data_IF_473548426127
#
_entry.id   IF_473548426127
#
_cell.length_a   1.000
_cell.length_b   1.000
_cell.length_c   1.000
_cell.angle_alpha   90.00
_cell.angle_beta   90.00
_cell.angle_gamma   90.00
#
_symmetry.space_group_name_H-M   'P 1'
#
loop_
_entity.id
_entity.type
_entity.pdbx_description
1 polymer ?
#
# COMPACT_ATOMS: atom_id res chain seq x y z
N UNK A 1 7.18 -63.07 -3.48
CA UNK A 1 6.37 -61.81 -2.95
C UNK A 1 8.00 -61.10 -3.01
N UNK A 2 9.12 -61.17 -3.61
CA UNK A 2 10.48 -60.15 -3.66
C UNK A 2 10.08 -59.14 -4.92
N UNK A 3 9.85 -59.90 -5.61
CA UNK A 3 9.88 -59.39 -6.81
C UNK A 3 8.81 -57.40 -6.98
N UNK A 4 7.52 -58.26 -6.47
CA UNK A 4 6.50 -57.18 -6.64
C UNK A 4 7.07 -55.58 -5.26
N UNK A 5 7.23 -56.09 -4.20
CA UNK A 5 8.46 -55.00 -3.40
C UNK A 5 9.66 -54.10 -4.33
N UNK A 6 10.22 -55.10 -5.03
CA UNK A 6 11.12 -54.64 -5.78
C UNK A 6 10.73 -53.38 -6.99
N UNK A 7 10.12 -53.70 -7.40
CA UNK A 7 8.99 -52.98 -8.63
C UNK A 7 7.97 -51.46 -8.20
N UNK A 8 7.36 -51.99 -6.88
CA UNK A 8 7.27 -51.30 -6.19
C UNK A 8 7.60 -49.75 -5.92
N UNK A 9 9.11 -50.30 -5.02
CA UNK A 9 10.43 -49.70 -4.38
C UNK A 9 10.56 -48.80 -5.72
N UNK A 10 11.27 -49.21 -7.27
CA UNK A 10 11.36 -48.78 -8.25
C UNK A 10 10.47 -47.63 -8.59
N UNK A 11 9.29 -48.16 -8.40
CA UNK A 11 8.38 -46.55 -9.29
C UNK A 11 8.49 -45.42 -8.11
N UNK A 12 7.89 -46.09 -6.84
CA UNK A 12 8.36 -44.78 -5.48
C UNK A 12 9.28 -44.10 -5.72
N UNK A 13 10.56 -44.33 -5.90
CA UNK A 13 11.95 -43.62 -5.83
C UNK A 13 11.98 -42.82 -7.43
N UNK A 14 11.32 -43.47 -8.27
CA UNK A 14 10.98 -42.16 -9.45
C UNK A 14 9.78 -41.52 -9.62
N UNK A 15 8.92 -41.68 -9.16
CA UNK A 15 8.30 -40.61 -8.66
C UNK A 15 8.55 -39.59 -7.62
N UNK A 16 9.11 -39.22 -6.53
CA UNK A 16 9.49 -39.21 -4.96
C UNK A 16 10.06 -37.59 -5.39
N UNK A 17 11.11 -37.51 -6.59
CA UNK A 17 11.77 -36.40 -6.74
C UNK A 17 11.33 -35.64 -7.44
N UNK A 18 9.88 -35.94 -8.30
CA UNK A 18 8.84 -34.97 -8.70
C UNK A 18 8.02 -34.38 -7.73
N UNK A 19 7.41 -35.35 -7.01
CA UNK A 19 6.51 -34.89 -5.19
C UNK A 19 7.18 -33.82 -4.91
N UNK A 20 8.81 -34.29 -4.77
CA UNK A 20 9.35 -33.30 -4.43
C UNK A 20 9.39 -31.47 -4.91
N UNK A 21 9.97 -31.51 -6.24
CA UNK A 21 10.15 -30.52 -6.72
C UNK A 21 8.59 -29.54 -6.58
N UNK A 22 8.06 -30.63 -7.12
CA UNK A 22 6.35 -29.74 -7.16
C UNK A 22 5.81 -29.62 -5.87
N UNK A 23 5.95 -30.33 -5.08
CA UNK A 23 5.69 -29.62 -3.53
C UNK A 23 6.54 -28.38 -2.87
N UNK A 24 7.98 -28.61 -3.64
CA UNK A 24 8.37 -27.02 -3.34
C UNK A 24 7.83 -25.46 -4.14
N UNK A 25 7.56 -25.82 -5.37
CA UNK A 25 7.44 -25.05 -6.69
C UNK A 25 5.90 -24.32 -5.70
N UNK A 26 4.71 -25.44 -5.10
CA UNK A 26 3.70 -25.06 -4.34
C UNK A 26 3.92 -24.58 -3.66
N UNK A 27 4.74 -24.88 -2.62
CA UNK A 27 5.35 -23.48 -1.17
C UNK A 27 5.55 -22.15 -1.59
N UNK A 28 6.69 -22.25 -2.75
CA UNK A 28 7.02 -20.66 -3.32
C UNK A 28 5.76 -19.72 -3.95
N UNK A 29 4.60 -20.99 -4.67
CA UNK A 29 3.50 -19.90 -5.28
C UNK A 29 2.63 -19.81 -4.07
N UNK A 30 2.28 -20.14 -2.92
CA UNK A 30 2.29 -19.63 -1.48
C UNK A 30 2.27 -18.40 -1.34
N UNK A 31 3.55 -19.16 -1.08
CA UNK A 31 4.36 -17.46 -0.39
C UNK A 31 4.45 -16.58 -1.02
N UNK A 32 4.25 -16.43 -2.50
CA UNK A 32 4.37 -14.89 -3.56
C UNK A 32 2.64 -14.55 -3.71
N UNK A 33 1.89 -15.83 -2.96
CA UNK A 33 0.39 -15.09 -3.25
C UNK A 33 0.56 -14.49 -2.06
N UNK A 34 0.73 -14.73 -0.54
CA UNK A 34 0.67 -14.40 0.66
C UNK A 34 1.45 -13.12 0.33
N UNK A 35 2.41 -12.84 0.20
CA UNK A 35 3.14 -11.61 -0.11
C UNK A 35 2.82 -10.67 -0.99
N UNK A 36 1.80 -10.86 -2.16
CA UNK A 36 1.02 -9.72 -2.81
C UNK A 36 0.10 -9.74 -2.59
N UNK A 37 -1.12 -10.38 -1.46
CA UNK A 37 -1.92 -10.31 -0.25
C UNK A 37 -1.50 -9.48 0.72
N UNK A 38 -0.20 -9.68 1.61
CA UNK A 38 0.30 -8.18 1.94
C UNK A 38 0.55 -6.91 1.73
N UNK A 39 1.28 -7.17 0.48
CA UNK A 39 1.12 -6.11 -0.01
C UNK A 39 -0.09 -5.00 -0.65
N UNK A 40 -1.15 -5.76 -0.94
CA UNK A 40 -2.19 -5.00 -1.17
C UNK A 40 -2.74 -4.10 0.03
N UNK A 41 -2.89 -5.57 1.14
CA UNK A 41 -3.37 -4.54 2.45
C UNK A 41 -2.34 -3.03 2.71
N UNK A 42 -1.34 -3.69 2.80
CA UNK A 42 -0.42 -2.33 3.14
C UNK A 42 -0.40 -1.03 1.93
N UNK A 43 -0.88 -1.39 0.67
CA UNK A 43 -1.26 -0.37 -0.08
C UNK A 43 -2.49 0.21 0.34
N UNK A 44 -3.84 -0.42 0.41
CA UNK A 44 -5.21 -0.45 0.76
C UNK A 44 -4.89 1.28 1.98
N UNK A 45 -4.04 0.94 3.66
CA UNK A 45 -3.57 1.51 4.15
C UNK A 45 -3.08 2.56 3.99
N UNK A 46 -1.94 3.00 3.00
CA UNK A 46 -1.57 3.68 2.28
C UNK A 46 -2.61 4.99 1.71
N UNK A 47 -3.34 4.06 0.82
CA UNK A 47 -4.18 4.77 0.27
C UNK A 47 -5.56 5.49 0.94
N UNK A 48 -5.91 4.66 2.16
CA UNK A 48 -7.06 5.42 3.04
C UNK A 48 -6.55 6.10 4.17
N UNK A 49 -5.13 6.00 4.54
CA UNK A 49 -4.86 7.22 5.41
C UNK A 49 -4.33 8.27 4.49
N UNK A 50 -3.70 8.35 3.65
CA UNK A 50 -3.42 9.61 2.67
C UNK A 50 -5.41 10.58 2.56
N UNK A 51 -5.57 9.68 2.25
CA UNK A 51 -6.96 10.44 1.73
C UNK A 51 -7.60 10.66 3.41
N UNK A 52 -7.73 9.99 4.54
CA UNK A 52 -7.60 10.84 5.76
C UNK A 52 -7.20 11.71 6.45
N UNK A 53 -5.69 11.77 5.57
CA UNK A 53 -5.16 12.84 5.88
C UNK A 53 -5.17 13.66 5.13
N UNK A 54 -5.82 13.84 4.23
CA UNK A 54 -6.20 14.98 2.92
C UNK A 54 -7.67 15.53 3.68
N UNK A 55 -8.55 14.79 4.13
CA UNK A 55 -9.87 15.29 4.40
C UNK A 55 -9.82 16.05 5.39
N UNK A 56 -9.08 15.59 6.35
CA UNK A 56 -8.06 16.15 7.73
C UNK A 56 -7.80 17.11 7.93
N UNK A 57 -7.11 17.36 6.96
CA UNK A 57 -6.37 19.05 6.45
C UNK A 57 -7.28 19.68 5.69
N UNK A 58 -8.19 19.27 4.83
CA UNK A 58 -9.38 20.06 4.58
C UNK A 58 -9.99 20.65 5.74
N UNK A 59 -10.61 19.88 6.45
CA UNK A 59 -11.28 20.18 7.93
C UNK A 59 -10.58 21.14 8.55
N UNK A 60 -9.34 21.53 8.72
CA UNK A 60 -9.02 22.28 9.62
C UNK A 60 -8.80 23.41 8.97
N UNK A 61 -8.66 23.25 7.43
CA UNK A 61 -8.72 24.62 6.42
C UNK A 61 -10.35 25.36 6.87
N UNK A 62 -11.11 24.55 7.23
CA UNK A 62 -12.97 24.92 7.10
C UNK A 62 -12.92 25.84 8.50
N UNK A 63 -12.55 24.37 9.23
CA UNK A 63 -12.73 25.52 11.11
C UNK A 63 -11.90 26.62 11.42
N UNK A 64 -10.66 26.53 10.68
CA UNK A 64 -9.96 27.29 10.66
C UNK A 64 -10.40 29.17 10.22
N UNK A 65 -10.98 28.92 9.11
CA UNK A 65 -11.91 29.92 8.18
C UNK A 65 -13.06 30.25 8.84
N UNK A 66 -13.84 29.22 9.55
CA UNK A 66 -14.56 29.72 10.67
C UNK A 66 -14.73 30.06 12.03
N UNK A 67 -13.71 29.82 12.54
CA UNK A 67 -13.12 30.56 13.92
C UNK A 67 -12.85 32.08 13.52
N UNK A 68 -12.09 32.87 12.20
CA UNK A 68 -11.85 33.77 12.05
C UNK A 68 -13.09 34.51 11.13
N UNK A 69 -14.10 34.17 10.42
CA UNK A 69 -15.22 34.78 9.68
C UNK A 69 -15.99 35.34 11.11
N UNK A 70 -16.40 36.73 10.32
CA UNK A 70 -17.72 37.19 11.37
C UNK A 70 -19.04 36.36 11.24
N UNK A 71 -19.23 36.05 10.25
CA UNK A 71 -20.70 35.23 10.25
C UNK A 71 -19.85 33.73 9.43
N UNK A 72 -19.70 33.21 9.87
CA UNK A 72 -19.55 31.51 9.63
C UNK A 72 -20.26 30.56 9.01
N UNK A 73 -19.92 30.06 7.59
CA UNK A 73 -20.90 28.86 7.02
C UNK A 73 -20.52 27.63 7.97
N UNK A 74 -21.36 27.28 9.58
CA UNK A 74 -21.13 26.32 10.29
C UNK A 74 -22.00 25.05 9.54
N UNK A 75 -22.61 25.14 8.72
CA UNK A 75 -23.17 23.89 7.78
C UNK A 75 -22.26 23.37 6.90
N UNK A 76 -21.53 24.08 6.21
CA UNK A 76 -20.66 23.07 5.56
C UNK A 76 -19.13 23.22 6.08
N UNK A 77 -19.23 23.83 7.07
CA UNK A 77 -17.88 23.58 8.33
C UNK A 77 -18.53 22.16 9.04
N UNK A 78 -19.74 21.88 8.92
CA UNK A 78 -20.39 20.15 9.65
C UNK A 78 -20.02 19.35 8.49
N UNK A 79 -20.62 19.42 7.55
CA UNK A 79 -21.01 18.83 6.27
C UNK A 79 -19.32 18.14 5.83
N UNK A 80 -18.33 19.03 5.92
CA UNK A 80 -17.20 18.88 5.49
C UNK A 80 -16.63 17.84 6.97
N UNK A 81 -17.01 18.24 8.53
CA UNK A 81 -16.38 17.42 9.33
C UNK A 81 -16.90 15.89 9.21
N UNK A 82 -18.30 16.02 8.69
CA UNK A 82 -18.35 14.47 8.54
C UNK A 82 -17.86 13.74 7.23
N UNK A 83 -17.56 14.46 5.95
CA UNK A 83 -16.81 13.66 5.21
C UNK A 83 -15.45 13.19 5.59
N UNK A 84 -15.11 13.91 6.11
CA UNK A 84 -13.32 14.00 6.95
C UNK A 84 -13.48 12.74 7.99
N UNK A 85 -14.84 13.01 9.07
CA UNK A 85 -14.22 11.75 10.22
C UNK A 85 -14.90 10.15 9.36
N UNK A 86 -15.71 9.78 8.15
CA UNK A 86 -15.92 8.82 7.46
C UNK A 86 -14.37 8.46 7.02
N UNK A 87 -13.57 9.44 6.05
CA UNK A 87 -12.55 9.12 5.78
C UNK A 87 -11.04 8.77 6.55
N UNK A 88 -11.28 8.96 7.45
CA UNK A 88 -10.43 8.86 9.18
C UNK A 88 -10.93 7.50 9.39
N UNK A 89 -12.08 7.22 10.29
CA UNK A 89 -12.98 6.02 10.42
C UNK A 89 -12.11 4.84 9.21
N UNK A 90 -12.35 5.32 7.70
CA UNK A 90 -11.46 4.26 6.74
C UNK A 90 -10.29 3.86 6.72
N UNK A 91 -9.30 4.79 6.89
CA UNK A 91 -8.39 5.07 7.13
C UNK A 91 -7.90 4.04 8.54
N UNK A 92 -8.60 4.24 9.52
CA UNK A 92 -8.44 2.90 10.79
C UNK A 92 -8.85 1.92 10.44
N UNK A 93 -9.79 1.05 9.80
CA UNK A 93 -10.26 0.13 9.27
C UNK A 93 -8.69 -0.48 8.34
N UNK A 94 -8.56 -0.03 7.42
CA UNK A 94 -7.36 -0.49 6.77
C UNK A 94 -6.54 -0.28 7.31
N UNK A 95 -5.51 0.52 8.05
CA UNK A 95 -4.66 0.24 9.23
C UNK A 95 -4.38 -1.05 9.67
N UNK A 96 -5.50 -1.23 10.65
CA UNK A 96 -5.97 -2.25 11.59
C UNK A 96 -6.02 -3.32 10.61
N UNK A 97 -6.55 -3.74 9.27
CA UNK A 97 -7.17 -4.96 8.78
C UNK A 97 -5.17 -5.07 7.71
N UNK A 98 -4.10 -3.81 7.92
CA UNK A 98 -3.03 -4.21 7.77
C UNK A 98 -1.87 -4.65 8.94
N UNK A 99 -2.48 -4.22 9.85
CA UNK A 99 -1.53 -5.00 11.27
C UNK A 99 -0.96 -3.32 11.85
N UNK A 100 -1.52 -2.44 11.07
CA UNK A 100 -0.40 -1.08 12.11
C UNK A 100 -1.27 -0.49 12.70
N UNK A 101 -0.77 0.43 13.44
CA UNK A 101 -1.62 1.31 14.63
C UNK A 101 -2.78 2.09 14.14
N UNK A 102 -3.99 1.70 14.44
CA UNK A 102 -5.00 2.81 14.20
C UNK A 102 -5.81 3.40 14.84
N UNK A 103 -5.01 3.68 16.32
CA UNK A 103 -5.31 4.30 16.87
C UNK A 103 -5.59 5.79 16.71
N UNK A 104 -4.15 6.24 15.86
CA UNK A 104 -3.98 7.76 15.53
C UNK A 104 -5.36 8.51 14.44
N UNK A 105 -5.62 7.66 13.52
CA UNK A 105 -6.92 8.74 13.11
C UNK A 105 -7.87 8.40 13.52
N UNK A 106 -8.54 7.85 14.69
CA UNK A 106 -9.47 8.07 15.58
C UNK A 106 -9.02 9.28 16.52
N UNK A 107 -7.79 9.12 17.13
CA UNK A 107 -7.66 10.54 18.14
C UNK A 107 -7.87 11.84 17.21
N UNK A 108 -7.24 11.73 15.83
CA UNK A 108 -7.50 12.82 14.72
C UNK A 108 -9.13 13.60 14.68
N UNK A 109 -9.98 12.09 14.47
CA UNK A 109 -11.34 12.65 14.07
C UNK A 109 -11.71 13.06 15.49
N UNK A 110 -11.85 12.63 16.50
CA UNK A 110 -12.43 12.92 17.81
C UNK A 110 -11.72 14.39 18.20
N UNK A 111 -10.13 14.83 17.71
CA UNK A 111 -9.57 16.24 18.08
C UNK A 111 -10.61 17.18 16.85
N UNK A 112 -10.67 16.71 15.66
CA UNK A 112 -11.62 17.40 15.02
C UNK A 112 -13.21 17.75 15.12
N UNK A 113 -13.86 16.76 15.65
CA UNK A 113 -15.41 16.93 16.30
C UNK A 113 -15.09 18.01 17.58
N UNK A 114 -13.97 17.73 18.31
CA UNK A 114 -13.89 18.77 19.92
C UNK A 114 -13.69 20.10 19.13
N UNK A 115 -12.86 20.23 18.24
CA UNK A 115 -12.81 21.61 17.48
C UNK A 115 -13.66 22.25 16.79
N UNK A 116 -14.74 21.28 16.31
CA UNK A 116 -15.70 22.02 16.04
C UNK A 116 -16.93 22.36 16.74
N UNK A 117 -17.04 21.78 17.69
CA UNK A 117 -18.13 22.06 19.04
C UNK A 117 -17.10 23.54 19.32
N UNK A 118 -16.44 23.80 20.01
CA UNK A 118 -15.27 25.18 20.12
C UNK A 118 -15.84 26.11 18.88
N UNK A 119 -15.85 26.06 17.97
CA UNK A 119 -15.88 26.60 16.56
C UNK A 119 -17.35 27.28 16.58
N UNK A 120 -18.23 26.31 17.05
CA UNK A 120 -19.50 26.68 17.15
C UNK A 120 -20.11 27.63 18.33
N UNK A 121 -19.20 26.84 19.32
CA UNK A 121 -19.51 28.07 20.58
C UNK A 121 -18.64 29.15 20.44
N UNK A 122 -17.90 29.47 20.15
CA UNK A 122 -17.01 30.68 19.59
C UNK A 122 -17.94 31.59 18.29
N UNK A 123 -18.66 30.39 17.38
CA UNK A 123 -19.72 31.96 16.90
C UNK A 123 -20.96 32.36 17.19
N UNK A 124 -21.74 31.39 18.37
CA UNK A 124 -22.41 32.10 18.93
C UNK A 124 -22.08 33.98 19.86
N UNK A 125 -20.71 33.79 20.05
CA UNK A 125 -20.23 35.36 20.25
C UNK A 125 -19.71 36.43 19.42
N UNK A 126 -19.91 37.27 19.94
CA UNK A 126 -19.12 38.50 19.28
C UNK A 126 -17.68 38.23 19.25
N UNK A 127 -16.58 38.52 17.76
CA UNK A 127 -15.60 38.25 17.48
C UNK A 127 -14.60 38.90 18.60
N UNK A 128 -15.03 39.99 19.56
CA UNK A 128 -14.15 40.73 20.48
C UNK A 128 -14.15 39.32 22.08
N UNK A 129 -15.45 38.44 22.30
CA UNK A 129 -15.25 37.39 23.13
C UNK A 129 -15.34 36.15 22.61
N UNK A 130 -14.44 35.91 21.72
CA UNK A 130 -14.24 34.68 20.85
C UNK A 130 -12.63 34.30 21.80
N UNK A 131 -13.12 32.29 22.15
CA UNK A 131 -11.88 32.12 22.55
C UNK A 131 -10.42 32.57 21.92
N UNK A 132 -9.50 33.26 22.29
CA UNK A 132 -8.03 33.96 21.79
C UNK A 132 -7.37 32.74 21.62
N UNK A 133 -7.39 31.18 22.25
CA UNK A 133 -6.85 30.20 21.73
C UNK A 133 -7.07 29.04 20.85
N UNK A 134 -8.29 29.62 20.38
CA UNK A 134 -9.37 28.63 19.71
C UNK A 134 -8.26 28.48 17.70
N UNK A 135 -7.88 29.56 17.44
CA UNK A 135 -6.95 29.69 16.43
C UNK A 135 -5.72 28.82 16.47
N UNK A 136 -5.36 29.54 17.35
CA UNK A 136 -3.64 28.32 18.03
C UNK A 136 -3.71 27.17 17.78
N UNK A 137 -4.95 26.74 18.65
CA UNK A 137 -5.49 25.31 18.90
C UNK A 137 -5.67 24.45 17.63
N UNK A 138 -6.33 25.03 16.72
CA UNK A 138 -7.00 24.57 15.21
C UNK A 138 -5.66 24.55 14.72
N UNK A 139 -4.62 24.85 14.64
CA UNK A 139 -2.99 25.45 14.06
C UNK A 139 -2.30 24.13 14.28
N UNK A 140 -2.30 24.51 15.67
CA UNK A 140 -1.29 22.86 16.40
C UNK A 140 -2.02 21.43 15.98
N UNK A 141 -3.27 21.44 16.12
CA UNK A 141 -3.74 20.21 15.84
C UNK A 141 -3.70 19.38 14.12
N UNK A 142 -3.64 20.99 13.18
CA UNK A 142 -2.94 20.55 11.93
C UNK A 142 -1.70 20.28 11.72
N UNK A 143 -0.61 20.68 12.38
CA UNK A 143 0.93 20.20 12.22
C UNK A 143 0.75 18.91 12.77
N UNK A 144 0.69 18.38 14.14
CA UNK A 144 0.51 17.68 15.09
C UNK A 144 0.00 16.49 14.06
N UNK A 145 -0.80 16.27 13.62
CA UNK A 145 -1.80 15.33 13.13
C UNK A 145 -1.43 15.18 12.26
N UNK A 146 -1.22 16.18 10.96
CA UNK A 146 -0.62 16.03 9.77
C UNK A 146 0.74 15.38 9.49
N UNK A 147 1.28 15.43 10.21
CA UNK A 147 2.81 14.76 10.59
C UNK A 147 2.91 13.50 10.95
N UNK A 148 2.17 12.89 12.01
CA UNK A 148 1.84 11.80 12.55
C UNK A 148 1.12 11.09 11.67
N UNK A 149 -0.19 11.42 11.14
CA UNK A 149 -0.60 10.98 9.26
C UNK A 149 0.12 10.21 8.57
N UNK A 150 0.91 11.41 8.03
CA UNK A 150 2.17 11.20 7.19
C UNK A 150 2.92 10.39 7.67
N UNK A 151 3.45 10.13 8.91
CA UNK A 151 4.39 8.94 9.17
C UNK A 151 4.06 7.88 8.81
N UNK A 152 2.66 7.67 9.67
CA UNK A 152 2.22 6.33 9.75
C UNK A 152 1.77 5.85 8.23
N UNK A 153 1.56 7.23 7.24
CA UNK A 153 1.81 6.06 5.94
C UNK A 153 2.60 5.50 5.39
N UNK A 154 4.08 6.54 5.71
CA UNK A 154 4.86 6.09 5.54
C UNK A 154 5.67 4.87 6.07
N UNK A 155 5.07 4.37 7.42
CA UNK A 155 5.46 3.12 8.20
C UNK A 155 4.79 2.36 6.95
N UNK A 156 3.46 2.75 6.68
CA UNK A 156 3.03 1.28 5.77
C UNK A 156 3.45 0.91 4.53
N UNK A 157 4.14 1.67 4.03
CA UNK A 157 4.56 1.62 2.36
C UNK A 157 6.10 1.51 2.73
N UNK A 158 7.08 1.39 3.89
CA UNK A 158 8.28 0.69 3.91
C UNK A 158 8.06 -0.55 3.59
N UNK A 159 7.40 -1.37 4.46
CA UNK A 159 7.45 -2.98 3.64
C UNK A 159 7.07 -3.37 1.95
N UNK A 160 7.13 -2.36 1.32
CA UNK A 160 6.76 -2.99 0.36
C UNK A 160 8.24 -2.85 -0.71
N UNK A 161 8.45 -1.92 -0.39
CA UNK A 161 9.86 -2.24 -1.28
C UNK A 161 10.84 -3.20 -1.61
N UNK A 162 10.89 -3.94 0.22
CA UNK A 162 11.10 -5.58 0.03
C UNK A 162 10.15 -6.34 -0.70
N UNK A 163 8.87 -6.37 -0.39
CA UNK A 163 7.78 -7.27 -0.96
C UNK A 163 7.27 -7.17 -2.29
N UNK A 164 7.51 -5.79 -2.60
CA UNK A 164 6.80 -5.71 -3.72
C UNK A 164 7.17 -4.25 -4.26
N UNK A 165 8.33 -4.39 -5.20
CA UNK A 165 9.25 -2.94 -5.47
C UNK A 165 7.98 -2.31 -6.87
N UNK A 166 7.63 -3.04 -7.76
CA UNK A 166 6.39 -2.22 -8.38
C UNK A 166 5.58 -1.87 -7.79
N UNK A 167 4.83 -1.96 -6.97
CA UNK A 167 3.99 -1.32 -5.82
C UNK A 167 4.45 -0.06 -5.29
N UNK A 168 6.00 -0.41 -4.70
CA UNK A 168 6.66 0.55 -3.78
C UNK A 168 6.62 1.95 -4.62
N UNK A 169 7.22 1.42 -5.98
CA UNK A 169 7.36 2.83 -6.99
C UNK A 169 5.88 3.44 -7.41
N UNK A 170 4.90 2.71 -7.04
CA UNK A 170 3.55 3.63 -7.58
C UNK A 170 3.38 4.20 -6.41
N UNK A 171 3.11 3.58 -4.54
CA UNK A 171 3.44 4.47 -3.36
C UNK A 171 4.26 5.51 -3.28
N UNK A 172 5.21 5.65 -3.89
CA UNK A 172 6.23 6.54 -3.75
C UNK A 172 5.82 8.06 -4.63
N UNK A 173 5.28 7.82 -5.59
CA UNK A 173 4.81 8.66 -6.51
C UNK A 173 3.21 8.90 -6.07
N UNK A 174 2.31 8.72 -5.63
CA UNK A 174 1.37 8.95 -4.64
C UNK A 174 1.98 9.44 -3.26
N UNK A 175 3.14 9.27 -2.73
CA UNK A 175 3.20 10.10 -1.81
C UNK A 175 3.64 11.28 -2.00
N UNK A 176 4.48 11.59 -3.29
CA UNK A 176 5.26 12.73 -3.75
C UNK A 176 4.15 13.68 -3.88
N UNK A 177 3.05 13.34 -4.57
CA UNK A 177 2.12 13.83 -4.84
C UNK A 177 0.73 14.92 -4.02
N UNK A 178 0.87 13.78 -2.36
CA UNK A 178 0.47 14.30 -1.23
C UNK A 178 1.58 15.11 -0.65
N UNK A 179 2.32 15.30 -0.49
CA UNK A 179 3.76 16.30 0.14
C UNK A 179 3.69 17.28 -0.90
N UNK A 180 3.24 17.38 -2.60
CA UNK A 180 3.26 18.36 -2.69
C UNK A 180 1.61 19.29 -2.57
N UNK A 181 0.35 18.48 -2.16
CA UNK A 181 -0.82 19.13 -1.68
C UNK A 181 -0.39 19.26 -0.24
N UNK A 182 0.49 18.96 0.67
CA UNK A 182 0.12 19.29 1.98
C UNK A 182 1.45 20.80 2.23
N UNK A 183 2.35 20.75 1.06
CA UNK A 183 3.20 22.38 0.95
C UNK A 183 2.27 23.30 0.57
N UNK A 184 1.47 22.90 -0.18
CA UNK A 184 0.64 23.96 -1.02
C UNK A 184 -0.51 24.48 -0.02
N UNK A 185 -1.39 23.10 0.76
CA UNK A 185 -1.80 23.71 1.82
C UNK A 185 -1.71 24.52 3.10
N UNK A 186 -0.15 24.25 3.51
CA UNK A 186 -0.01 24.62 4.25
C UNK A 186 0.49 26.22 3.37
N UNK A 187 0.95 26.44 2.37
CA UNK A 187 1.24 27.62 1.98
C UNK A 187 0.11 28.62 1.45
N UNK A 188 -1.12 27.71 1.16
CA UNK A 188 -2.12 28.67 1.47
C UNK A 188 -3.08 29.60 2.39
N UNK A 189 -2.68 28.29 3.80
CA UNK A 189 -3.21 29.27 4.74
C UNK A 189 -2.46 30.65 5.55
N UNK A 190 -0.96 30.38 4.68
CA UNK A 190 -0.53 31.58 5.04
C UNK A 190 -0.61 32.78 4.47
N UNK A 191 -1.10 32.74 3.20
CA UNK A 191 -1.89 33.57 2.32
C UNK A 191 -2.87 33.81 2.81
N UNK A 192 -4.26 33.09 2.79
CA UNK A 192 -5.13 33.39 3.64
C UNK A 192 -4.86 34.33 5.04
N UNK A 193 -4.49 33.93 5.57
CA UNK A 193 -3.98 34.49 7.26
C UNK A 193 -3.30 36.06 6.31
N UNK A 194 -2.59 36.42 5.70
CA UNK A 194 -2.36 37.61 4.97
C UNK A 194 -3.14 38.68 3.99
N UNK A 195 -3.88 37.92 3.67
CA UNK A 195 -5.20 38.59 2.86
C UNK A 195 -6.52 38.36 4.05
N UNK A 196 -5.93 38.10 4.62
CA UNK A 196 -7.33 38.19 6.21
C UNK A 196 -6.73 39.42 7.20
N UNK A 197 -5.68 39.92 6.65
CA UNK A 197 -5.55 41.21 7.50
C UNK A 197 -4.03 41.00 8.22
N UNK A 198 -3.54 39.72 8.56
CA UNK A 198 -2.24 39.96 9.28
C UNK A 198 -1.19 40.18 8.74
N UNK A 199 -0.57 40.91 9.61
CA UNK A 199 0.86 41.40 9.16
C UNK A 199 1.56 39.86 8.47
N UNK A 200 2.55 40.39 7.34
CA UNK A 200 3.84 39.70 6.54
C UNK A 200 4.39 39.79 7.68
N UNK A 201 4.83 39.29 8.43
CA UNK A 201 6.83 39.09 9.10
C UNK A 201 7.74 38.41 8.19
N UNK A 202 8.59 38.79 8.08
CA UNK A 202 9.83 38.32 7.90
C UNK A 202 9.60 36.92 7.71
N UNK A 203 9.43 36.25 8.98
CA UNK A 203 9.84 35.00 9.49
C UNK A 203 8.51 34.15 8.71
N UNK A 204 7.13 34.62 8.90
CA UNK A 204 6.23 34.15 8.00
C UNK A 204 6.18 34.08 6.64
N UNK A 205 7.07 35.18 5.99
CA UNK A 205 7.51 35.03 4.27
C UNK A 205 8.48 34.23 3.94
N UNK A 206 9.74 33.76 4.65
CA UNK A 206 10.74 32.94 4.67
C UNK A 206 10.02 31.44 4.62
N UNK A 207 9.00 31.44 5.56
CA UNK A 207 8.31 30.17 6.13
C UNK A 207 7.72 29.96 4.93
N UNK A 208 7.00 30.97 4.04
CA UNK A 208 6.32 30.34 2.20
C UNK A 208 7.27 30.16 1.51
N UNK A 209 8.90 31.04 1.81
CA UNK A 209 9.52 31.00 0.86
C UNK A 209 10.11 29.09 0.66
N UNK A 210 10.52 28.22 2.14
CA UNK A 210 10.45 27.16 2.50
C UNK A 210 9.53 26.08 1.64
N UNK A 211 8.22 26.50 1.78
CA UNK A 211 7.35 25.67 0.77
C UNK A 211 7.38 25.94 -0.29
N UNK A 212 7.81 26.99 -0.92
CA UNK A 212 7.68 26.97 -2.34
C UNK A 212 8.31 25.76 -3.01
N UNK A 213 10.12 26.12 -2.32
CA UNK A 213 10.53 24.93 -2.49
C UNK A 213 10.52 23.59 -2.55
N UNK A 214 9.86 23.18 -1.44
CA UNK A 214 9.43 22.10 -0.99
C UNK A 214 8.40 21.57 -2.59
N UNK A 215 7.13 22.55 -2.76
CA UNK A 215 6.54 22.56 -3.81
C UNK A 215 7.08 21.90 -5.19
N UNK A 216 8.28 23.06 -5.44
CA UNK A 216 8.82 22.79 -6.73
C UNK A 216 9.61 21.25 -6.51
N UNK A 217 10.30 20.86 -5.31
CA UNK A 217 10.95 19.40 -5.47
C UNK A 217 9.77 18.77 -5.36
N UNK A 218 9.05 18.53 -4.74
CA UNK A 218 7.82 17.47 -5.18
C UNK A 218 7.23 17.22 -6.16
N UNK A 219 7.17 18.29 -7.47
CA UNK A 219 6.70 18.50 -8.90
C UNK A 219 7.84 17.90 -9.36
N UNK A 220 8.73 18.04 -8.91
CA UNK A 220 10.02 17.77 -10.08
C UNK A 220 10.41 16.42 -9.66
N UNK A 221 10.24 15.64 -8.91
CA UNK A 221 10.34 14.45 -8.42
C UNK A 221 8.50 13.50 -8.95
N UNK A 222 7.76 14.07 -9.06
CA UNK A 222 6.98 13.39 -9.67
C UNK A 222 7.04 13.37 -11.02
N UNK A 223 7.60 14.44 -11.48
CA UNK A 223 7.76 14.81 -13.48
C UNK A 223 9.08 13.62 -13.70
N UNK A 224 9.97 13.50 -13.07
CA UNK A 224 10.82 12.44 -12.86
C UNK A 224 10.52 10.57 -12.68
N UNK A 225 9.69 10.41 -11.52
CA UNK A 225 9.00 9.40 -11.31
C UNK A 225 8.35 8.56 -11.92
N UNK A 226 6.92 9.72 -12.78
CA UNK A 226 6.04 8.99 -13.26
C UNK A 226 6.58 8.32 -14.60
N UNK A 227 7.52 8.90 -15.19
CA UNK A 227 7.74 8.66 -17.14
C UNK A 227 8.64 7.32 -17.18
N UNK A 228 8.98 6.71 -15.45
CA UNK A 228 9.96 5.66 -15.68
C UNK A 228 9.05 4.58 -15.19
N UNK A 229 7.62 4.54 -15.38
CA UNK A 229 6.34 3.21 -14.97
C UNK A 229 5.93 3.28 -16.41
N UNK A 230 5.92 2.31 -17.08
CA UNK A 230 5.04 2.22 -18.45
C UNK A 230 3.25 1.77 -17.84
N UNK A 231 2.53 3.39 -17.53
CA UNK A 231 1.21 3.69 -17.42
C UNK A 231 0.67 4.51 -17.92
N UNK A 232 -0.23 4.22 -19.14
CA UNK A 232 -1.07 5.76 -19.71
C UNK A 232 -1.84 6.09 -18.45
N UNK A 233 -2.34 5.51 -17.62
CA UNK A 233 -3.08 6.18 -16.87
C UNK A 233 -2.23 7.22 -16.29
N UNK A 234 -1.37 7.63 -15.25
CA UNK A 234 -0.59 7.85 -14.70
C UNK A 234 0.12 9.07 -15.72
N UNK A 235 0.44 8.57 -16.90
CA UNK A 235 1.15 9.56 -17.81
C UNK A 235 -0.29 10.59 -18.11
N UNK A 236 -1.40 10.07 -18.35
CA UNK A 236 -2.46 11.48 -18.53
C UNK A 236 -2.99 11.96 -17.00
N UNK A 237 -3.09 11.51 -15.75
CA UNK A 237 -2.94 12.41 -14.72
C UNK A 237 -1.57 12.77 -14.77
N UNK A 238 -0.64 12.92 -15.09
CA UNK A 238 0.31 13.91 -14.76
C UNK A 238 0.20 15.01 -15.54
N UNK A 239 -0.23 14.77 -17.01
CA UNK A 239 -0.52 15.81 -18.30
C UNK A 239 -1.16 16.94 -17.58
N UNK A 240 -2.62 15.88 -17.23
CA UNK A 240 -3.61 17.05 -16.03
C UNK A 240 -3.30 17.76 -15.31
N UNK A 241 -2.25 17.25 -14.19
CA UNK A 241 -1.52 17.94 -13.12
C UNK A 241 -0.79 18.88 -13.61
N UNK A 242 -0.44 18.87 -14.59
CA UNK A 242 0.82 20.29 -15.00
C UNK A 242 -0.17 21.24 -15.66
N UNK A 243 -0.78 21.18 -16.36
CA UNK A 243 -2.09 21.53 -16.78
C UNK A 243 -2.76 22.30 -15.70
N UNK A 244 -3.45 21.92 -14.59
CA UNK A 244 -4.06 22.50 -13.89
C UNK A 244 -3.47 23.13 -12.43
N UNK A 245 -2.51 22.52 -12.05
CA UNK A 245 -1.44 22.95 -11.25
C UNK A 245 -0.79 23.79 -11.74
N UNK A 246 0.37 23.49 -12.48
CA UNK A 246 1.98 23.81 -12.69
C UNK A 246 1.77 25.46 -13.55
N UNK A 247 0.90 24.88 -15.18
CA UNK A 247 0.62 25.91 -15.46
C UNK A 247 -0.67 26.90 -15.24
N UNK A 248 -1.92 26.42 -14.45
CA UNK A 248 -3.09 27.25 -14.44
C UNK A 248 -2.49 27.86 -12.51
N UNK A 249 -2.28 27.10 -11.75
CA UNK A 249 -2.75 27.23 -10.28
C UNK A 249 -1.23 27.74 -9.91
N UNK A 250 -0.38 26.91 -10.09
CA UNK A 250 1.70 27.43 -9.57
C UNK A 250 1.58 29.10 -9.12
N UNK A 251 1.68 29.79 -10.93
CA UNK A 251 1.83 30.97 -10.72
C UNK A 251 0.61 32.07 -10.01
N UNK A 252 -0.02 31.97 -9.70
CA UNK A 252 -0.94 32.74 -8.99
C UNK A 252 -0.35 32.52 -7.06
N UNK A 253 -0.55 31.51 -7.13
CA UNK A 253 0.15 31.47 -5.30
C UNK A 253 1.55 31.94 -5.22
N UNK A 254 1.85 31.60 -6.25
CA UNK A 254 3.58 32.04 -6.24
C UNK A 254 3.64 33.35 -6.07
N UNK A 255 2.91 33.88 -6.96
CA UNK A 255 2.70 35.73 -6.95
C UNK A 255 2.22 36.52 -5.66
N UNK A 256 1.05 35.79 -5.02
CA UNK A 256 0.92 36.24 -3.50
C UNK A 256 2.07 35.59 -2.43
N UNK A 257 2.69 35.11 -2.89
CA UNK A 257 4.22 34.86 -1.71
C UNK A 257 5.27 36.26 -2.30
N UNK A 258 5.23 36.33 -3.50
CA UNK A 258 6.08 37.66 -4.26
C UNK A 258 5.73 39.13 -3.08
N UNK A 259 4.49 39.17 -3.38
CA UNK A 259 4.07 40.32 -3.16
C UNK A 259 4.17 40.51 -1.74
N UNK A 260 3.70 39.52 -1.28
CA UNK A 260 3.79 39.48 0.50
C UNK A 260 5.28 40.50 1.02
N UNK A 261 6.02 39.89 0.45
CA UNK A 261 7.94 39.81 0.19
C UNK A 261 7.60 41.69 0.05
N UNK A 262 7.23 42.05 -1.05
CA UNK A 262 7.30 43.52 -1.33
C UNK A 262 6.54 44.28 -0.45
N UNK A 263 5.59 43.83 0.62
CA UNK A 263 5.07 44.78 1.77
C UNK A 263 5.79 44.83 2.83
N UNK A 264 6.76 43.44 2.75
CA UNK A 264 7.71 43.79 4.21
C UNK A 264 8.57 45.11 3.83
N UNK A 265 8.84 45.14 2.77
CA UNK A 265 9.83 46.72 2.14
C UNK A 265 9.19 47.82 2.28
N UNK A 266 7.87 48.08 2.11
CA UNK A 266 6.20 48.60 2.09
C UNK A 266 5.29 49.10 2.27
N UNK A 267 4.93 49.69 3.04
CA UNK A 267 3.96 49.51 4.16
C UNK A 267 3.00 49.97 2.83
N UNK A 268 1.42 49.95 3.30
CA UNK A 268 0.65 50.41 2.13
C UNK A 268 -0.04 49.85 0.87
N UNK A 269 0.50 49.01 0.65
CA UNK A 269 0.34 48.38 -0.71
C UNK A 269 -1.00 47.29 -0.38
N UNK A 270 -1.72 47.58 -1.56
CA UNK A 270 -2.81 46.39 -1.57
C UNK A 270 -2.53 45.04 -2.40
N UNK A 271 -3.37 44.44 -1.98
CA UNK A 271 -3.46 43.00 -1.94
C UNK A 271 -4.08 42.84 -3.47
N UNK A 272 -3.39 42.35 -4.92
CA UNK A 272 -3.71 41.95 -5.77
C UNK A 272 -5.41 41.20 -6.37
N UNK A 273 -5.73 40.39 -4.59
CA UNK A 273 -7.15 40.40 -4.97
C UNK A 273 -7.36 40.16 -3.12
N UNK A 274 -8.91 40.37 -3.56
CA UNK A 274 -9.68 40.45 -2.15
C UNK A 274 -9.66 38.70 -1.72
N UNK A 275 -9.58 38.05 0.11
CA UNK A 275 -9.51 37.25 0.75
C UNK A 275 -10.56 36.42 -0.02
N UNK A 276 -11.95 36.70 0.13
CA UNK A 276 -13.04 35.77 -0.27
C UNK A 276 -12.65 35.18 -1.96
N UNK A 277 -12.12 36.14 -2.93
CA UNK A 277 -12.27 35.62 -4.27
C UNK A 277 -11.04 34.46 -4.31
N UNK A 278 -9.83 34.67 -3.43
CA UNK A 278 -8.28 33.99 -3.06
C UNK A 278 -9.05 32.28 -2.51
N UNK A 279 -10.34 32.11 -1.68
CA UNK A 279 -10.62 31.41 -0.86
C UNK A 279 -11.74 30.45 -1.96
N UNK A 280 -12.52 31.29 -2.59
CA UNK A 280 -13.11 30.67 -3.54
C UNK A 280 -12.72 30.07 -4.82
N UNK A 281 -11.51 29.87 -5.33
CA UNK A 281 -10.37 30.17 -6.11
C UNK A 281 -10.00 28.56 -5.26
N UNK A 282 -8.95 28.78 -4.46
CA UNK A 282 -7.92 27.77 -3.68
C UNK A 282 -8.52 26.85 -3.56
N UNK A 283 -9.47 26.48 -2.89
CA UNK A 283 -10.21 25.55 -2.68
C UNK A 283 -10.40 23.98 -3.79
N UNK A 284 -10.57 24.43 -4.29
CA UNK A 284 -10.87 23.31 -5.79
C UNK A 284 -9.69 23.55 -6.19
N UNK A 285 -9.00 24.24 -6.69
CA UNK A 285 -7.22 24.66 -7.23
C UNK A 285 -6.57 23.34 -6.11
N UNK A 286 -6.85 23.27 -4.64
CA UNK A 286 -6.20 22.07 -4.11
C UNK A 286 -6.85 20.97 -3.97
N UNK A 287 -7.92 21.15 -4.33
CA UNK A 287 -8.86 19.37 -4.69
C UNK A 287 -8.11 18.92 -5.94
N UNK A 288 -8.13 19.58 -6.83
CA UNK A 288 -7.47 19.41 -8.10
C UNK A 288 -5.85 18.50 -7.95
N UNK A 289 -5.25 19.09 -7.43
CA UNK A 289 -3.75 18.69 -6.94
C UNK A 289 -3.64 16.96 -6.44
N UNK A 290 -4.42 16.36 -6.10
CA UNK A 290 -4.69 14.68 -5.45
C UNK A 290 -4.89 14.06 -6.84
N UNK A 291 -5.65 13.92 -7.88
CA UNK A 291 -5.78 13.01 -9.08
C UNK A 291 -4.22 12.25 -9.43
N UNK A 292 -3.05 12.98 -9.17
CA UNK A 292 -2.15 11.97 -9.71
C UNK A 292 -1.85 10.76 -8.41
N UNK A 293 -2.37 11.05 -7.46
CA UNK A 293 -1.99 10.44 -6.52
C UNK A 293 -3.38 8.80 -6.20
N UNK A 294 -4.43 9.41 -6.68
CA UNK A 294 -5.20 8.23 -6.64
C UNK A 294 -5.02 7.70 -7.93
N UNK A 295 -4.78 8.54 -9.01
CA UNK A 295 -4.01 7.46 -9.63
C UNK A 295 -3.30 6.26 -9.87
N UNK A 296 -2.17 6.33 -8.61
CA UNK A 296 -0.56 5.97 -8.72
C UNK A 296 -1.62 4.60 -7.70
N UNK A 297 -2.29 4.78 -6.41
CA UNK A 297 -3.13 4.31 -5.81
C UNK A 297 -3.48 3.00 -6.49
N UNK A 298 -4.33 3.72 -7.48
CA UNK A 298 -5.40 2.26 -8.22
C UNK A 298 -4.51 1.49 -8.94
N UNK A 299 -3.73 2.54 -9.70
CA UNK A 299 -2.63 1.32 -10.54
C UNK A 299 -1.98 0.36 -9.45
N UNK A 300 -1.60 0.86 -8.10
CA UNK A 300 -0.90 -0.01 -7.45
C UNK A 300 -1.57 -1.17 -7.02
N UNK A 301 -2.71 -0.80 -6.98
CA UNK A 301 -3.90 -1.97 -6.35
C UNK A 301 -4.04 -2.76 -7.35
N UNK A 302 -4.55 -2.35 -8.73
CA UNK A 302 -4.45 -3.21 -9.89
C UNK A 302 -2.95 -3.92 -10.41
N UNK A 303 -2.28 -3.24 -9.92
CA UNK A 303 -0.76 -4.31 -10.35
C UNK A 303 -1.20 -5.14 -8.69
N UNK A 304 -1.04 -5.20 -7.93
CA UNK A 304 -1.13 -5.98 -6.77
C UNK A 304 -2.19 -7.31 -7.01
N UNK A 305 -3.58 -6.95 -7.28
CA UNK A 305 -4.83 -7.98 -7.32
C UNK A 305 -4.13 -8.75 -8.95
N UNK A 306 -3.90 -8.22 -10.00
CA UNK A 306 -3.06 -8.99 -11.00
C UNK A 306 -1.88 -10.18 -10.78
N UNK A 307 -0.84 -9.74 -9.71
CA UNK A 307 -0.02 -10.33 -9.05
C UNK A 307 -0.86 -11.70 -8.24
N UNK A 308 -1.82 -10.95 -7.54
CA UNK A 308 -2.26 -11.97 -6.36
C UNK A 308 -3.22 -13.22 -7.04
N UNK A 309 -3.82 -12.99 -8.24
CA UNK A 309 -4.57 -13.87 -9.03
C UNK A 309 -3.21 -14.55 -9.72
N UNK A 310 -2.19 -14.30 -10.52
CA UNK A 310 -1.37 -15.11 -11.02
C UNK A 310 -0.97 -15.83 -10.00
N UNK A 311 -0.39 -15.46 -8.95
CA UNK A 311 0.20 -16.60 -7.85
C UNK A 311 -0.99 -17.70 -7.64
N UNK A 312 -2.15 -17.15 -7.49
CA UNK A 312 -3.47 -18.12 -7.26
C UNK A 312 -3.54 -19.22 -8.34
N UNK A 313 -3.61 -18.87 -9.15
CA UNK A 313 -3.20 -19.60 -11.11
C UNK A 313 -2.10 -20.85 -10.82
N UNK A 314 -1.05 -20.10 -10.38
CA UNK A 314 0.52 -20.84 -10.52
C UNK A 314 0.11 -21.78 -9.41
N UNK A 315 -0.36 -21.68 -7.95
CA UNK A 315 -0.62 -22.88 -7.06
C UNK A 315 -1.73 -23.11 -7.43
N UNK A 316 -2.92 -23.22 -8.12
CA UNK A 316 -4.41 -24.30 -8.77
C UNK A 316 -3.27 -24.89 -9.56
N UNK A 317 -2.53 -24.49 -10.60
CA UNK A 317 -1.73 -25.75 -11.26
C UNK A 317 -0.93 -26.25 -10.58
N UNK A 318 0.22 -26.08 -9.60
CA UNK A 318 0.38 -27.21 -9.18
C UNK A 318 0.15 -27.78 -8.20
N UNK A 319 -0.99 -27.65 -7.72
CA UNK A 319 -1.91 -28.37 -6.88
C UNK A 319 -2.74 -29.64 -7.63
N UNK A 320 -3.14 -29.08 -8.82
CA UNK A 320 -3.53 -29.98 -10.23
C UNK A 320 -2.26 -31.14 -10.42
N UNK A 321 -1.31 -30.55 -10.47
CA UNK A 321 0.03 -31.31 -11.00
C UNK A 321 -0.14 -32.36 -10.06
N UNK A 322 0.15 -32.17 -9.01
CA UNK A 322 0.53 -33.27 -7.74
C UNK A 322 -0.86 -34.27 -7.40
N UNK A 323 -2.45 -33.57 -7.51
CA UNK A 323 -2.98 -34.36 -7.43
C UNK A 323 -3.07 -35.49 -8.80
N UNK A 324 -2.57 -34.73 -10.16
CA UNK A 324 -2.82 -35.73 -11.41
C UNK A 324 -1.34 -36.63 -10.98
N UNK A 325 -0.38 -36.18 -10.49
CA UNK A 325 0.86 -37.28 -10.14
C UNK A 325 0.03 -38.54 -9.33
N UNK A 326 -0.21 -37.94 -8.51
CA UNK A 326 -0.97 -39.30 -7.37
C UNK A 326 -2.19 -39.87 -7.68
N UNK A 327 -2.62 -39.42 -8.57
CA UNK A 327 -3.96 -40.20 -9.53
C UNK A 327 -3.25 -41.32 -10.39
N UNK A 328 -1.73 -41.02 -10.93
CA UNK A 328 -1.55 -41.29 -11.73
C UNK A 328 -0.44 -42.78 -11.81
N UNK A 329 0.05 -42.46 -10.14
CA UNK A 329 0.92 -43.51 -9.25
C UNK A 329 -0.30 -44.22 -9.08
N UNK A 330 -1.22 -43.84 -7.98
CA UNK A 330 -2.40 -45.00 -8.17
C UNK A 330 -3.23 -45.68 -8.92
N UNK A 331 -3.16 -45.36 -9.80
CA UNK A 331 -3.65 -46.12 -11.15
C UNK A 331 -2.58 -47.44 -11.64
N UNK A 332 -1.53 -46.87 -11.95
CA UNK A 332 -0.22 -47.45 -12.01
C UNK A 332 -0.01 -48.95 -11.01
N UNK A 333 -0.40 -48.62 -9.94
CA UNK A 333 -0.72 -49.48 -9.17
C UNK A 333 -1.83 -50.28 -8.73
N UNK A 334 -2.84 -49.80 -9.13
CA UNK A 334 -3.89 -50.65 -9.38
C UNK A 334 -3.99 -51.84 -10.61
N UNK A 335 -3.18 -51.37 -12.21
CA UNK A 335 -3.46 -51.76 -12.62
C UNK A 335 -1.83 -53.06 -12.94
N UNK A 336 -1.23 -53.10 -12.22
CA UNK A 336 -0.28 -53.61 -11.45
C UNK A 336 -0.47 -54.76 -10.87
N UNK A 337 -1.65 -54.44 -9.55
CA UNK A 337 -2.02 -55.23 -9.02
C UNK A 337 -3.15 -56.05 -9.62
N UNK A 338 -3.80 -55.59 -10.81
CA UNK A 338 -4.51 -56.44 -10.98
C UNK A 338 -4.41 -57.16 -12.41
N UNK A 339 -3.39 -56.85 -12.82
CA UNK A 339 -2.94 -57.81 -14.28
C UNK A 339 -1.54 -58.52 -13.58
N UNK A 340 -0.95 -57.98 -12.94
CA UNK A 340 0.54 -58.79 -12.73
C UNK A 340 0.33 -59.78 -11.53
N UNK A 341 -0.45 -59.43 -10.27
CA UNK A 341 -0.18 -59.94 -9.16
C UNK A 341 -1.17 -60.88 -9.36
N UNK A 342 -2.22 -60.95 -9.53
CA UNK A 342 -3.77 -61.32 -9.69
C UNK A 342 -3.67 -62.46 -10.19
N UNK A 343 -3.34 -62.30 -11.60
CA UNK A 343 -2.86 -63.95 -12.24
C UNK A 343 -2.00 -64.99 -11.71
N UNK A 344 -1.04 -64.44 -11.26
CA UNK A 344 -0.20 -65.22 -10.04
C UNK A 344 -0.11 -66.06 -9.21
N UNK A 345 -1.52 -65.75 -8.65
CA UNK A 345 -2.13 -66.57 -7.06
C UNK A 345 -3.15 -67.13 -7.43
N UNK A 346 -3.65 -67.63 -9.04
CA UNK A 346 -4.66 -68.54 -9.18
C UNK A 346 -3.64 -69.97 -8.94
N UNK A 347 -4.25 -70.69 -8.28
CA UNK A 347 -3.46 -72.03 -7.71
C UNK A 347 -3.22 -72.81 -9.10
N UNK A 348 -2.16 -72.76 -10.12
CA UNK A 348 -2.22 -73.98 -10.66
C UNK A 348 -1.52 -75.24 -10.35
N UNK A 349 -2.66 -76.11 -10.80
CA UNK A 349 -2.66 -77.07 -9.73
C UNK A 349 -1.86 -78.06 -9.79
N UNK A 350 -1.03 -78.62 -8.85
CA UNK A 350 -0.30 -79.95 -8.30
C UNK A 350 0.58 -80.00 -9.29
N UNK A 351 1.74 -79.50 -9.68
CA UNK A 351 3.22 -80.01 -9.79
C UNK A 351 4.07 -80.89 -8.98
N UNK A 352 4.81 -82.50 -8.81
CA UNK A 352 5.30 -82.89 -8.02
C UNK A 352 7.18 -82.41 -7.93
N UNK A 353 7.36 -82.76 -6.74
CA UNK A 353 8.29 -82.52 -6.20
C UNK A 353 9.73 -82.61 -7.05
N UNK A 354 10.24 -81.31 -6.71
CA UNK A 354 12.09 -81.02 -7.01
C UNK A 354 12.53 -80.87 -6.14
N UNK A 355 14.13 -80.84 -6.70
CA UNK A 355 15.29 -80.57 -4.92
C UNK A 355 15.55 -79.36 -4.84
N UNK A 356 15.90 -78.72 -4.08
CA UNK A 356 16.82 -77.69 -2.98
C UNK A 356 17.58 -77.70 -4.12
N UNK A 357 17.25 -75.87 -4.60
CA UNK A 357 18.51 -74.87 -5.05
C UNK A 357 18.61 -73.93 -4.36
N UNK A 358 19.89 -73.75 -3.77
CA UNK A 358 20.30 -72.98 -2.70
C UNK A 358 20.19 -71.56 -2.81
N UNK A 359 19.32 -70.62 -3.07
CA UNK A 359 19.09 -68.81 -3.15
C UNK A 359 19.87 -68.35 -2.16
N UNK A 360 20.83 -67.41 -2.35
CA UNK A 360 21.77 -66.20 -1.32
C UNK A 360 20.53 -65.63 -1.26
N UNK A 361 20.51 -65.38 0.13
CA UNK A 361 20.06 -64.02 1.08
C UNK A 361 19.70 -62.82 0.80
N UNK A 362 18.38 -62.41 0.53
CA UNK A 362 18.18 -61.14 -0.38
C UNK A 362 18.04 -59.69 0.83
N UNK A 363 19.00 -60.00 1.90
CA UNK A 363 18.82 -58.91 2.55
C UNK A 363 20.16 -57.70 1.70
N UNK A 364 20.96 -57.94 1.26
CA UNK A 364 22.27 -57.36 0.79
C UNK A 364 21.90 -56.03 -0.24
N UNK A 365 20.23 -56.49 -0.83
CA UNK A 365 19.92 -55.42 -2.10
C UNK A 365 18.85 -54.52 -1.61
N UNK A 366 18.27 -54.52 -0.19
CA UNK A 366 17.38 -53.74 -0.06
C UNK A 366 18.53 -52.66 1.03
N UNK A 367 19.39 -52.71 1.72
CA UNK A 367 20.66 -51.84 2.02
C UNK A 367 21.01 -50.96 1.03
N UNK A 368 21.94 -51.95 0.07
CA UNK A 368 22.25 -50.59 -0.94
C UNK A 368 21.23 -49.84 -1.41
N UNK A 369 20.05 -49.91 -1.74
CA UNK A 369 19.00 -48.85 -2.50
C UNK A 369 18.78 -47.48 -1.00
N UNK A 370 18.69 -48.70 -0.25
CA UNK A 370 18.21 -47.41 1.51
C UNK A 370 19.64 -46.45 1.52
N UNK A 371 20.84 -46.90 1.69
CA UNK A 371 22.28 -46.19 1.39
C UNK A 371 21.87 -45.05 0.28
N UNK A 372 21.62 -45.52 -0.72
CA UNK A 372 21.61 -44.41 -2.22
C UNK A 372 20.51 -43.49 -1.89
N UNK A 373 18.89 -44.05 -1.09
CA UNK A 373 18.84 -42.83 -0.76
C UNK A 373 18.89 -41.57 0.05
N UNK A 374 19.32 -42.29 1.32
CA UNK A 374 20.41 -41.20 2.61
C UNK A 374 21.42 -40.36 1.33
N UNK A 375 22.53 -41.03 0.41
CA UNK A 375 23.21 -40.11 0.11
C UNK A 375 22.47 -38.99 -0.56
N UNK A 376 21.10 -39.46 -1.40
CA UNK A 376 20.88 -38.20 -2.51
C UNK A 376 20.07 -37.12 -1.29
N UNK A 377 19.38 -37.63 0.10
CA UNK A 377 18.84 -36.61 0.38
C UNK A 377 20.00 -35.99 1.47
N UNK A 378 21.23 -36.15 1.69
CA UNK A 378 22.26 -35.34 1.92
C UNK A 378 22.54 -34.15 1.54
N UNK A 379 22.61 -34.72 -0.05
CA UNK A 379 23.48 -33.42 -1.15
C UNK A 379 22.36 -32.36 -1.29
N UNK A 380 21.19 -32.61 -1.26
CA UNK A 380 19.80 -31.43 -1.12
C UNK A 380 19.92 -30.53 0.13
N UNK A 381 20.17 -31.09 1.15
CA UNK A 381 20.30 -30.13 2.99
C UNK A 381 21.78 -29.46 2.64
N UNK A 382 22.60 -29.27 1.92
CA UNK A 382 23.81 -28.38 2.49
C UNK A 382 23.00 -27.33 1.18
N UNK A 383 23.21 -27.56 0.12
CA UNK A 383 23.12 -26.83 -0.34
C UNK A 383 21.92 -25.03 0.06
N UNK A 384 21.57 -25.64 1.01
CA UNK A 384 20.36 -24.76 1.52
C UNK A 384 21.50 -23.78 2.67
N UNK A 385 22.32 -24.25 3.10
CA UNK A 385 23.32 -23.19 4.32
C UNK A 385 24.11 -22.40 3.51
N UNK A 386 24.61 -21.99 1.93
CA UNK A 386 25.45 -21.01 2.05
C UNK A 386 25.08 -20.11 0.66
N UNK A 387 23.58 -19.78 0.86
CA UNK A 387 23.20 -18.53 0.28
C UNK A 387 21.96 -17.89 1.49
N UNK A 388 22.34 -17.47 2.39
CA UNK A 388 21.83 -16.90 3.39
C UNK A 388 23.59 -15.91 3.80
#
# INVERSE_FOLDING_TARGET
MHIRMVFLLGFLAAALPGLGVTAWRATEAWGTARQAERAILATRAVAALQRAQTAFSAQIGQLLAAAQAPAPDLEGTRRSGLAATALLAEGTAAASAAGFRANLPEEASRTAVALLRRVEAAAAQPPARRDPTLVRDITAARSGFGDRLGQLTREAGRGLGADAPQLAALVEIASHAVALRDSLGRRSLLISSWLGGQPVTPATHLGAMVLNGRVEQSWQELQRLVPTLDSPALHQALEVQRRDFAEAAEPRWRRLVEVAGTRIAAEGLDWPEPAASFRQWNLPALAGVVALRDAALEAALLTGEARLASGRWLLAGMLALILGLLGLAGAAVTVLLRRVVRPLGAPTGRSPASPAARWSSPCGQVDRFLAAIRAAWRFGASARYDRA
#
